data_IF_227270581591
#
_entry.id   IF_227270581591
#
_cell.length_a   1.000
_cell.length_b   1.000
_cell.length_c   1.000
_cell.angle_alpha   90.00
_cell.angle_beta   90.00
_cell.angle_gamma   90.00
#
_symmetry.space_group_name_H-M   'P 1'
#
loop_
_entity.id
_entity.type
_entity.pdbx_description
1 polymer ?
#
# COMPACT_ATOMS: atom_id res chain seq x y z
N UNK A 1 -0.49 -35.76 40.35
CA UNK A 1 -1.71 -35.35 38.95
C UNK A 1 -0.92 -33.54 38.35
N UNK A 2 -0.34 -33.85 37.78
CA UNK A 2 0.50 -32.26 37.32
C UNK A 2 -0.99 -32.13 36.20
N UNK A 3 -1.87 -31.47 36.56
CA UNK A 3 -2.67 -30.63 35.66
C UNK A 3 -2.11 -30.32 34.51
N UNK A 4 -1.73 -30.64 33.15
CA UNK A 4 -1.46 -29.71 32.15
C UNK A 4 -2.28 -28.57 32.45
N UNK A 5 -1.88 -27.10 32.23
CA UNK A 5 -2.53 -26.22 31.73
C UNK A 5 -3.10 -25.99 30.00
N UNK A 6 -3.90 -27.18 30.10
CA UNK A 6 -4.68 -27.06 28.78
C UNK A 6 -4.95 -25.70 28.18
N UNK A 7 -4.67 -25.37 26.59
CA UNK A 7 -4.72 -24.45 25.76
C UNK A 7 -5.53 -23.40 26.25
N UNK A 8 -5.48 -22.45 26.43
CA UNK A 8 -6.67 -21.05 26.98
C UNK A 8 -6.84 -20.35 25.90
N UNK A 9 -7.97 -19.87 25.46
CA UNK A 9 -8.27 -18.91 24.75
C UNK A 9 -7.80 -17.57 24.90
N UNK A 10 -7.71 -16.82 26.03
CA UNK A 10 -6.56 -16.17 27.07
C UNK A 10 -5.32 -16.13 26.82
N UNK A 11 -4.44 -17.32 25.64
CA UNK A 11 -3.52 -16.45 25.04
C UNK A 11 -3.61 -15.75 24.07
N UNK A 12 -4.63 -15.34 23.25
CA UNK A 12 -5.35 -14.30 22.77
C UNK A 12 -5.17 -13.03 23.07
N UNK A 13 -4.62 -11.76 23.21
CA UNK A 13 -4.31 -10.55 23.79
C UNK A 13 -5.69 -9.85 23.84
N UNK A 14 -6.47 -10.07 22.81
CA UNK A 14 -7.73 -9.26 23.28
C UNK A 14 -8.82 -10.19 24.26
N UNK A 15 -8.53 -11.60 24.19
CA UNK A 15 -9.71 -12.03 25.34
C UNK A 15 -8.81 -12.18 26.38
N UNK A 16 -7.68 -12.03 26.71
CA UNK A 16 -6.89 -12.05 28.13
C UNK A 16 -6.93 -10.44 28.72
N UNK A 17 -7.37 -9.09 27.81
CA UNK A 17 -7.84 -7.99 28.20
C UNK A 17 -9.13 -7.65 28.80
N UNK A 18 -10.35 -8.92 27.99
CA UNK A 18 -11.62 -8.61 28.38
C UNK A 18 -11.56 -9.12 30.00
N UNK A 19 -12.35 -8.36 30.52
CA UNK A 19 -12.63 -8.51 32.34
C UNK A 19 -13.37 -9.95 32.50
N UNK A 20 -12.90 -10.42 33.74
CA UNK A 20 -13.04 -12.15 33.95
C UNK A 20 -14.87 -12.71 33.83
N UNK A 21 -15.45 -11.41 34.28
CA UNK A 21 -16.69 -11.24 33.95
C UNK A 21 -17.58 -11.70 32.52
N UNK A 22 -16.88 -11.07 31.81
CA UNK A 22 -17.40 -10.98 30.58
C UNK A 22 -17.23 -12.33 29.63
N UNK A 23 -15.60 -12.43 29.63
CA UNK A 23 -15.02 -13.28 29.50
C UNK A 23 -15.69 -14.52 30.00
N UNK A 24 -16.38 -15.00 30.86
CA UNK A 24 -16.71 -16.48 31.04
C UNK A 24 -18.08 -16.82 30.32
N UNK A 25 -18.83 -15.26 29.34
CA UNK A 25 -20.04 -15.72 28.75
C UNK A 25 -19.80 -16.24 27.59
N UNK A 26 -18.27 -15.36 27.14
CA UNK A 26 -17.79 -15.62 26.10
C UNK A 26 -17.17 -17.00 26.15
N UNK A 27 -16.46 -17.35 26.81
CA UNK A 27 -15.96 -18.59 27.08
C UNK A 27 -16.70 -19.95 26.46
N UNK A 28 -18.05 -20.30 26.55
CA UNK A 28 -18.98 -20.62 26.59
C UNK A 28 -19.36 -21.19 25.08
N UNK A 29 -18.88 -20.30 24.28
CA UNK A 29 -19.10 -20.25 22.60
C UNK A 29 -17.98 -20.31 22.36
N UNK A 30 -16.46 -19.97 22.83
CA UNK A 30 -14.96 -20.39 22.23
C UNK A 30 -15.02 -22.08 21.71
N UNK A 31 -14.48 -22.23 20.89
CA UNK A 31 -13.99 -23.38 20.66
C UNK A 31 -12.98 -23.44 19.91
N UNK A 32 -11.90 -24.40 20.54
CA UNK A 32 -10.56 -24.62 19.97
C UNK A 32 -10.62 -25.25 19.00
N UNK A 33 -9.85 -25.00 17.57
CA UNK A 33 -9.22 -25.23 16.25
C UNK A 33 -7.70 -25.47 15.92
N UNK A 34 -7.57 -26.38 15.22
CA UNK A 34 -6.02 -26.38 14.60
C UNK A 34 -6.05 -26.10 13.49
N UNK A 35 -5.20 -24.79 12.90
CA UNK A 35 -4.94 -24.26 11.51
C UNK A 35 -4.01 -24.83 10.95
N UNK A 36 -3.65 -25.27 9.69
CA UNK A 36 -2.81 -25.79 9.09
C UNK A 36 -2.18 -24.93 8.21
N UNK A 37 -0.59 -24.42 8.02
CA UNK A 37 -0.12 -23.42 6.70
C UNK A 37 -0.84 -23.95 5.64
N UNK A 38 -0.95 -22.42 5.05
CA UNK A 38 -1.55 -22.63 3.51
C UNK A 38 -3.08 -22.91 3.54
N UNK A 39 -3.82 -23.23 4.69
CA UNK A 39 -5.37 -23.21 4.78
C UNK A 39 -6.02 -21.87 4.63
N UNK A 40 -6.94 -21.93 4.03
CA UNK A 40 -7.84 -20.91 3.63
C UNK A 40 -9.15 -21.01 4.96
N UNK A 41 -9.11 -19.49 5.65
CA UNK A 41 -10.16 -20.00 6.58
C UNK A 41 -11.55 -19.14 5.93
N UNK A 42 -11.20 -17.91 4.85
CA UNK A 42 -12.11 -17.67 4.03
C UNK A 42 -11.44 -16.86 2.72
N UNK A 43 -12.64 -17.39 1.80
CA UNK A 43 -12.41 -16.82 0.79
C UNK A 43 -13.06 -15.52 0.43
N UNK A 44 -12.87 -14.62 -0.41
CA UNK A 44 -13.12 -13.45 -0.51
C UNK A 44 -14.71 -13.34 -1.29
N UNK A 45 -15.76 -12.57 -0.68
CA UNK A 45 -16.98 -12.70 -0.48
C UNK A 45 -17.43 -13.62 0.24
N UNK A 46 -17.22 -14.39 0.97
CA UNK A 46 -17.77 -15.67 2.06
C UNK A 46 -18.34 -14.83 3.06
N UNK A 47 -19.52 -15.40 3.16
CA UNK A 47 -20.07 -14.86 4.68
C UNK A 47 -19.71 -15.40 5.67
N UNK A 48 -19.17 -14.47 6.85
CA UNK A 48 -18.40 -14.73 8.08
C UNK A 48 -19.17 -15.53 9.17
N UNK A 49 -19.14 -17.06 9.28
CA UNK A 49 -19.68 -17.58 10.28
C UNK A 49 -19.06 -17.35 11.48
N UNK A 50 -17.77 -17.08 11.82
CA UNK A 50 -17.08 -17.35 12.71
C UNK A 50 -16.34 -16.22 12.95
N UNK A 51 -16.04 -15.74 14.44
CA UNK A 51 -14.85 -15.12 14.23
C UNK A 51 -13.63 -15.90 14.84
N UNK A 52 -12.21 -16.06 14.16
CA UNK A 52 -11.21 -16.46 14.88
C UNK A 52 -10.02 -15.68 15.58
N UNK A 53 -9.56 -16.48 16.59
CA UNK A 53 -8.75 -15.61 17.96
C UNK A 53 -7.39 -16.61 17.79
N UNK A 54 -6.50 -16.44 16.82
CA UNK A 54 -4.77 -16.89 16.89
C UNK A 54 -4.46 -16.94 18.09
N UNK A 55 -3.70 -18.12 18.88
CA UNK A 55 -3.10 -18.32 20.06
C UNK A 55 -1.33 -18.82 19.87
N UNK A 56 -1.00 -19.76 18.85
CA UNK A 56 -0.03 -19.86 18.63
C UNK A 56 -0.05 -20.36 16.75
N UNK A 57 -0.48 -19.28 16.03
CA UNK A 57 -1.00 -19.75 14.75
C UNK A 57 -1.01 -18.16 13.90
N UNK A 58 -0.50 -17.86 12.63
CA UNK A 58 -0.36 -16.67 11.90
C UNK A 58 -1.44 -16.72 11.06
N UNK A 59 -2.33 -15.53 10.29
CA UNK A 59 -3.24 -15.71 8.98
C UNK A 59 -2.77 -14.54 8.58
N UNK A 60 -2.66 -14.20 7.16
CA UNK A 60 -2.59 -12.88 6.61
C UNK A 60 -4.02 -12.41 5.66
N UNK A 61 -4.34 -11.15 5.62
CA UNK A 61 -5.21 -10.83 4.56
C UNK A 61 -4.59 -11.16 3.17
N UNK A 62 -5.42 -11.12 2.37
CA UNK A 62 -4.09 -11.94 0.60
C UNK A 62 -5.70 -11.30 -0.52
N UNK A 63 -4.95 -10.52 -1.07
CA UNK A 63 -5.46 -9.91 -2.14
C UNK A 63 -5.28 -10.37 -3.72
N UNK A 64 -5.97 -10.96 -4.41
CA UNK A 64 -5.11 -11.57 -5.94
C UNK A 64 -5.38 -10.19 -6.93
N UNK A 65 -4.61 -10.70 -7.73
CA UNK A 65 -5.06 -9.70 -8.61
C UNK A 65 -5.74 -10.66 -10.06
N UNK A 66 -6.02 -10.16 -11.04
CA UNK A 66 -6.54 -10.75 -12.14
C UNK A 66 -5.76 -11.54 -12.90
N UNK A 67 -4.32 -11.26 -12.70
CA UNK A 67 -3.66 -12.44 -13.04
C UNK A 67 -2.46 -13.26 -12.34
N UNK A 68 -3.27 -13.45 -11.44
CA UNK A 68 -3.25 -14.97 -10.40
C UNK A 68 -2.38 -14.39 -9.19
N UNK A 69 -1.33 -13.14 -9.54
CA UNK A 69 -0.25 -12.88 -8.28
C UNK A 69 -1.24 -12.73 -6.93
N UNK A 70 -0.59 -12.97 -5.82
CA UNK A 70 -1.00 -12.49 -4.59
C UNK A 70 -0.33 -11.44 -3.70
N UNK A 71 -0.79 -10.58 -3.28
CA UNK A 71 0.07 -9.50 -2.21
C UNK A 71 -0.68 -9.75 -0.90
N UNK A 72 0.28 -10.06 0.35
CA UNK A 72 -0.55 -9.74 1.67
C UNK A 72 -0.70 -8.13 1.97
N UNK A 73 -1.95 -8.33 2.28
CA UNK A 73 -2.21 -6.69 3.03
C UNK A 73 -2.19 -6.45 4.31
N UNK A 74 -1.92 -7.28 5.46
CA UNK A 74 -1.99 -7.23 6.71
C UNK A 74 -1.61 -8.68 7.32
N UNK A 75 -1.60 -8.70 8.37
CA UNK A 75 -1.22 -10.21 9.69
C UNK A 75 -1.91 -10.31 11.03
N UNK A 76 -2.61 -11.23 10.96
CA UNK A 76 -3.42 -11.32 12.40
C UNK A 76 -2.59 -12.43 13.41
N UNK A 77 -2.15 -12.33 14.36
CA UNK A 77 -1.43 -13.49 15.45
C UNK A 77 -2.20 -13.29 16.26
N UNK A 78 -1.84 -14.07 17.84
CA UNK A 78 -2.58 -13.83 18.99
C UNK A 78 -2.54 -12.53 19.65
N UNK A 79 -2.48 -11.67 19.10
CA UNK A 79 -2.84 -9.97 19.25
C UNK A 79 -3.92 -9.65 18.58
N UNK A 80 -4.54 -10.33 17.51
CA UNK A 80 -5.44 -9.43 16.82
C UNK A 80 -7.18 -10.91 17.07
N UNK A 81 -7.62 -10.86 15.81
CA UNK A 81 -8.60 -11.63 15.13
C UNK A 81 -9.13 -11.52 13.88
N UNK A 82 -9.71 -12.47 13.22
CA UNK A 82 -9.58 -13.02 12.02
C UNK A 82 -11.47 -12.37 12.23
N UNK A 83 -11.89 -11.52 11.18
CA UNK A 83 -13.64 -11.43 11.18
C UNK A 83 -13.79 -9.97 11.41
N UNK A 84 -12.90 -8.73 11.53
CA UNK A 84 -13.20 -7.12 11.65
C UNK A 84 -14.22 -6.94 11.04
N UNK A 85 -14.52 -7.26 9.55
CA UNK A 85 -15.65 -6.74 8.69
C UNK A 85 -17.20 -6.67 9.45
N UNK A 86 -17.49 -7.75 10.82
CA UNK A 86 -18.01 -7.91 11.63
C UNK A 86 -19.04 -6.99 12.19
N UNK A 87 -17.83 -6.01 12.75
CA UNK A 87 -17.67 -4.92 14.00
C UNK A 87 -18.53 -3.69 12.47
N UNK A 88 -17.85 -3.40 11.72
CA UNK A 88 -17.80 -2.69 10.34
C UNK A 88 -19.30 -2.72 9.80
N UNK A 89 -20.37 -3.45 10.29
CA UNK A 89 -21.42 -4.16 9.73
C UNK A 89 -21.48 -4.73 8.49
N UNK A 90 -20.74 -5.78 7.78
CA UNK A 90 -20.74 -6.11 6.93
C UNK A 90 -20.46 -8.00 7.16
N UNK A 91 -21.17 -8.32 6.84
CA UNK A 91 -21.10 -10.29 7.14
C UNK A 91 -20.41 -10.56 6.03
N UNK A 92 -19.20 -9.97 5.21
CA UNK A 92 -17.98 -10.84 4.64
C UNK A 92 -16.84 -9.93 4.38
N UNK A 93 -15.80 -10.32 3.67
CA UNK A 93 -14.64 -9.47 3.48
C UNK A 93 -13.83 -10.05 1.80
N UNK A 94 -13.46 -8.75 1.66
CA UNK A 94 -13.08 -8.54 0.45
C UNK A 94 -11.89 -9.03 -0.26
N UNK A 95 -11.43 -9.61 0.93
CA UNK A 95 -10.22 -10.47 1.37
C UNK A 95 -10.06 -11.88 1.13
N UNK A 96 -9.24 -12.51 0.59
CA UNK A 96 -8.75 -14.30 0.97
C UNK A 96 -7.96 -13.99 2.66
N UNK A 97 -8.69 -14.99 3.95
CA UNK A 97 -7.81 -15.06 5.18
C UNK A 97 -6.89 -16.44 4.57
N UNK A 98 -5.96 -16.41 4.55
CA UNK A 98 -5.13 -17.61 4.39
C UNK A 98 -3.78 -17.83 5.57
N UNK A 99 -4.12 -19.02 6.25
CA UNK A 99 -3.16 -19.37 7.17
C UNK A 99 -1.59 -19.65 7.14
N UNK A 100 -0.34 -18.55 7.41
CA UNK A 100 0.99 -18.22 7.11
C UNK A 100 1.47 -19.89 7.76
N UNK A 101 1.33 -19.06 9.26
CA UNK A 101 2.44 -20.49 10.27
C UNK A 101 1.45 -21.13 10.45
N UNK A 102 1.48 -22.39 10.70
CA UNK A 102 0.28 -23.65 11.33
C UNK A 102 0.46 -23.73 12.95
N UNK A 103 -0.81 -24.10 13.65
CA UNK A 103 -0.85 -23.59 15.11
C UNK A 103 -2.47 -23.54 15.31
N UNK A 104 -2.89 -22.83 17.02
CA UNK A 104 -3.93 -23.06 17.35
C UNK A 104 -4.69 -21.74 17.72
N UNK A 105 -5.97 -21.59 17.36
CA UNK A 105 -6.28 -20.43 17.36
C UNK A 105 -8.49 -20.43 17.81
N UNK A 106 -9.03 -20.02 18.43
CA UNK A 106 -10.24 -20.11 19.27
C UNK A 106 -11.36 -19.68 18.12
N UNK A 107 -12.31 -20.30 17.75
CA UNK A 107 -13.24 -19.58 17.16
C UNK A 107 -14.57 -19.50 17.65
N UNK A 108 -15.64 -18.46 17.51
CA UNK A 108 -16.10 -18.07 18.05
C UNK A 108 -17.55 -18.04 17.01
N UNK A 109 -18.84 -17.99 16.84
CA UNK A 109 -19.93 -17.92 15.82
C UNK A 109 -19.93 -16.37 16.02
N UNK A 110 -20.44 -16.16 14.95
CA UNK A 110 -20.50 -14.76 14.17
C UNK A 110 -21.64 -13.41 15.12
N UNK A 111 -22.50 -14.61 15.41
CA UNK A 111 -24.02 -14.24 16.19
C UNK A 111 -23.61 -13.85 17.80
N UNK A 112 -22.95 -14.69 18.26
CA UNK A 112 -22.47 -14.61 19.80
C UNK A 112 -21.61 -13.41 19.72
N UNK A 113 -20.49 -13.82 19.06
CA UNK A 113 -19.33 -12.46 18.91
C UNK A 113 -20.26 -11.11 18.85
N UNK A 114 -21.22 -10.71 17.79
CA UNK A 114 -21.73 -9.42 17.76
C UNK A 114 -22.50 -8.94 19.07
N UNK A 115 -23.15 -10.22 19.50
CA UNK A 115 -23.91 -9.92 21.05
C UNK A 115 -23.03 -9.40 22.21
N UNK A 116 -21.19 -10.17 22.27
CA UNK A 116 -20.82 -9.89 23.04
C UNK A 116 -20.52 -8.26 22.54
N UNK A 117 -20.05 -8.19 21.76
CA UNK A 117 -19.87 -6.78 20.95
C UNK A 117 -20.69 -5.46 21.17
N UNK A 118 -21.66 -5.88 21.34
CA UNK A 118 -23.10 -4.92 21.19
C UNK A 118 -23.00 -5.10 22.91
N UNK A 119 -22.90 -5.87 23.69
CA UNK A 119 -23.58 -5.82 25.19
C UNK A 119 -22.38 -5.38 26.46
N UNK A 120 -20.73 -5.58 25.67
CA UNK A 120 -19.94 -5.36 26.63
C UNK A 120 -19.00 -4.04 26.11
N UNK A 121 -19.09 -3.59 26.62
CA UNK A 121 -17.93 -1.75 26.06
C UNK A 121 -16.94 -2.10 26.01
N UNK A 122 -16.00 -2.85 26.91
CA UNK A 122 -14.52 -2.45 26.86
C UNK A 122 -14.19 -3.80 26.16
N UNK A 123 -15.17 -5.23 25.69
CA UNK A 123 -15.41 -5.47 24.48
C UNK A 123 -15.30 -4.63 23.22
N UNK A 124 -16.16 -4.16 22.68
CA UNK A 124 -16.24 -3.44 21.67
C UNK A 124 -15.02 -2.53 21.70
N UNK A 125 -14.80 -1.54 22.47
CA UNK A 125 -13.33 -0.89 22.75
C UNK A 125 -12.18 -1.58 22.08
N UNK A 126 -11.97 -2.70 22.83
CA UNK A 126 -10.68 -3.51 22.85
C UNK A 126 -10.85 -3.91 21.00
N UNK A 127 -11.97 -4.64 20.50
CA UNK A 127 -11.58 -4.82 18.97
C UNK A 127 -11.53 -3.59 18.17
N UNK A 128 -12.58 -2.65 18.06
CA UNK A 128 -12.15 -1.17 17.85
C UNK A 128 -10.91 -0.62 17.43
N UNK A 129 -10.32 -0.78 18.97
CA UNK A 129 -8.72 -0.79 18.51
C UNK A 129 -7.92 -1.26 18.05
N UNK A 130 -8.31 -2.97 17.78
CA UNK A 130 -7.89 -3.55 16.82
C UNK A 130 -8.03 -3.45 15.61
N UNK A 131 -9.39 -2.61 14.89
CA UNK A 131 -9.83 -2.41 13.63
C UNK A 131 -8.77 -1.27 13.38
N UNK A 132 -8.39 -0.26 14.15
CA UNK A 132 -7.11 0.90 14.13
C UNK A 132 -5.85 0.27 13.96
N UNK A 133 -5.10 -0.46 14.19
CA UNK A 133 -4.19 -1.24 14.40
C UNK A 133 -4.22 -1.82 12.95
N UNK A 134 -4.91 -2.28 12.26
CA UNK A 134 -5.36 -3.43 11.61
C UNK A 134 -5.27 -2.13 10.30
N UNK A 135 -5.68 -1.15 10.00
CA UNK A 135 -5.91 -0.38 9.18
C UNK A 135 -4.38 0.67 8.97
N UNK A 136 -3.34 0.89 10.20
CA UNK A 136 -1.94 0.89 10.68
C UNK A 136 -1.50 0.37 9.84
N UNK A 137 -1.23 -1.18 10.24
CA UNK A 137 -0.60 -2.03 9.12
C UNK A 137 -0.82 -1.90 7.36
N UNK A 138 -1.98 -2.31 7.40
CA UNK A 138 -2.04 -2.07 5.61
C UNK A 138 -1.75 -0.46 5.17
N UNK A 139 -1.81 0.82 6.19
CA UNK A 139 -0.97 1.59 5.24
C UNK A 139 0.56 1.81 5.50
N UNK A 140 0.64 1.13 6.34
CA UNK A 140 2.34 1.45 6.65
C UNK A 140 2.88 0.64 5.51
N UNK A 141 2.20 -0.82 5.42
CA UNK A 141 2.54 -1.96 4.00
C UNK A 141 2.96 -0.98 2.67
N UNK A 142 2.05 -0.37 2.50
CA UNK A 142 1.97 0.13 1.13
C UNK A 142 2.95 1.24 1.61
N UNK A 143 3.61 1.93 2.14
CA UNK A 143 4.53 2.96 2.60
C UNK A 143 5.80 2.13 2.42
N UNK A 144 5.94 0.99 3.19
CA UNK A 144 7.18 0.24 3.25
C UNK A 144 7.47 -0.45 1.91
N UNK A 145 6.84 -0.82 0.68
CA UNK A 145 7.19 -1.37 -0.12
C UNK A 145 7.92 -0.41 -0.78
N UNK A 146 7.10 0.48 -1.19
CA UNK A 146 8.13 1.84 -2.00
C UNK A 146 9.17 2.10 -1.56
N UNK A 147 9.46 2.17 -0.03
CA UNK A 147 10.33 2.98 0.50
C UNK A 147 11.73 2.17 0.75
N UNK A 148 11.83 1.40 1.39
CA UNK A 148 11.92 0.29 2.09
C UNK A 148 12.94 -1.04 1.24
N UNK A 149 14.39 -1.25 1.58
CA UNK A 149 14.80 -2.58 1.04
C UNK A 149 13.84 -3.82 1.39
N UNK A 150 14.27 -4.52 0.35
CA UNK A 150 13.68 -6.08 0.93
C UNK A 150 14.21 -6.96 2.45
N UNK A 151 15.77 -6.61 2.90
CA UNK A 151 16.23 -6.68 3.97
C UNK A 151 15.32 -6.05 4.87
N UNK A 152 14.82 -5.00 5.45
CA UNK A 152 14.62 -4.14 6.02
C UNK A 152 12.97 -4.80 6.22
N UNK A 153 12.05 -5.14 5.28
CA UNK A 153 11.30 -5.71 4.87
C UNK A 153 11.04 -6.69 5.67
N UNK A 154 11.96 -7.52 4.96
CA UNK A 154 12.02 -9.10 5.73
C UNK A 154 12.62 -8.77 7.14
N UNK A 155 13.30 -8.32 7.88
CA UNK A 155 13.73 -8.14 9.33
C UNK A 155 12.32 -7.79 10.02
N UNK A 156 11.55 -6.89 9.79
CA UNK A 156 9.87 -6.28 9.71
C UNK A 156 9.43 -8.01 9.44
N UNK A 157 9.11 -8.41 8.95
CA UNK A 157 8.28 -9.44 8.96
C UNK A 157 8.84 -11.09 10.12
N UNK A 158 10.12 -10.93 10.15
CA UNK A 158 10.34 -11.79 11.40
C UNK A 158 10.12 -11.58 12.53
N UNK A 159 10.66 -10.14 13.12
CA UNK A 159 10.17 -9.56 14.18
C UNK A 159 8.77 -9.86 14.39
N UNK A 160 8.11 -9.39 13.68
CA UNK A 160 6.67 -9.45 13.73
C UNK A 160 5.85 -10.80 13.98
N UNK A 161 6.57 -11.69 13.17
CA UNK A 161 5.72 -12.95 13.22
C UNK A 161 6.30 -14.11 14.59
N UNK A 162 7.38 -13.36 14.78
CA UNK A 162 7.59 -13.93 16.41
C UNK A 162 7.18 -13.23 17.42
N UNK A 163 6.72 -12.20 17.37
CA UNK A 163 6.16 -11.72 18.30
C UNK A 163 4.60 -11.94 18.59
N UNK A 164 4.31 -12.11 17.13
CA UNK A 164 2.65 -12.77 16.86
C UNK A 164 2.57 -14.59 17.35
N UNK A 165 3.71 -15.39 16.99
CA UNK A 165 3.70 -16.53 17.81
C UNK A 165 4.61 -16.93 18.65
N UNK A 166 5.22 -16.36 19.62
CA UNK A 166 5.91 -16.26 21.01
C UNK A 166 7.00 -17.08 20.63
N UNK A 167 7.66 -17.31 19.33
CA UNK A 167 8.24 -18.12 18.70
C UNK A 167 9.72 -17.58 18.37
N UNK A 168 11.08 -18.23 18.81
CA UNK A 168 12.44 -17.20 17.92
C UNK A 168 12.30 -18.26 16.38
N UNK A 169 11.76 -19.34 16.50
CA UNK A 169 11.77 -20.10 15.12
C UNK A 169 10.16 -20.30 14.48
N UNK A 170 10.39 -19.68 13.11
CA UNK A 170 9.44 -19.64 11.93
C UNK A 170 9.86 -20.92 11.12
N UNK A 171 8.62 -21.65 11.58
CA UNK A 171 7.95 -22.82 10.04
C UNK A 171 7.65 -22.63 9.26
N UNK A 172 8.67 -21.69 8.04
CA UNK A 172 8.45 -21.05 6.85
C UNK A 172 9.59 -21.22 5.38
N UNK A 173 8.62 -21.29 4.47
CA UNK A 173 9.47 -21.36 3.12
C UNK A 173 10.01 -20.18 2.71
N UNK A 174 10.83 -19.90 1.81
CA UNK A 174 11.65 -18.83 1.10
C UNK A 174 10.80 -18.09 -0.06
N UNK A 175 9.92 -19.10 -0.61
CA UNK A 175 9.01 -19.10 -1.72
C UNK A 175 7.72 -18.29 -0.65
N UNK A 176 7.19 -18.99 0.00
CA UNK A 176 6.30 -18.32 1.41
C UNK A 176 6.85 -16.82 1.60
N UNK A 177 7.64 -16.29 2.16
CA UNK A 177 8.17 -15.16 2.28
C UNK A 177 8.41 -14.25 1.22
N UNK A 178 8.71 -14.35 0.03
CA UNK A 178 8.27 -14.02 -1.69
C UNK A 178 7.09 -13.68 -2.26
N UNK A 179 6.26 -14.70 -1.55
CA UNK A 179 5.06 -14.31 -2.32
C UNK A 179 4.24 -13.05 -0.84
N UNK A 180 4.91 -13.21 0.17
CA UNK A 180 4.33 -12.28 1.30
C UNK A 180 4.81 -10.90 1.19
N UNK A 181 6.01 -10.78 0.70
CA UNK A 181 6.58 -9.25 0.67
C UNK A 181 6.71 -9.00 -0.89
N UNK A 182 5.85 -9.38 -1.63
CA UNK A 182 5.48 -9.39 -2.87
C UNK A 182 6.97 -9.47 -3.90
N UNK A 183 8.24 -9.79 -3.67
CA UNK A 183 9.44 -10.45 -4.53
C UNK A 183 9.97 -11.58 -4.95
N UNK A 184 10.86 -11.37 -5.73
CA UNK A 184 11.04 -12.36 -5.82
C UNK A 184 12.02 -13.56 -5.00
N UNK A 185 11.86 -15.11 -5.12
CA UNK A 185 12.20 -15.63 -3.92
C UNK A 185 14.10 -15.65 -3.82
N UNK A 186 14.32 -15.20 -5.01
CA UNK A 186 15.96 -14.95 -4.98
C UNK A 186 16.30 -13.76 -3.87
N UNK A 187 15.61 -12.21 -4.07
CA UNK A 187 15.82 -11.62 -3.20
C UNK A 187 15.71 -12.11 -1.52
N UNK A 188 15.00 -12.31 -1.06
CA UNK A 188 14.60 -13.44 -0.06
C UNK A 188 15.93 -13.96 0.31
N UNK A 189 16.60 -14.85 -0.55
CA UNK A 189 17.72 -15.85 -0.21
C UNK A 189 18.96 -14.87 0.20
N UNK A 190 18.82 -13.58 -0.72
CA UNK A 190 20.00 -12.81 -0.75
C UNK A 190 19.56 -12.30 0.54
N UNK A 191 18.75 -11.83 0.87
CA UNK A 191 18.79 -10.82 2.20
C UNK A 191 18.41 -11.86 3.25
N UNK A 192 18.32 -13.34 3.47
CA UNK A 192 18.64 -13.73 4.48
C UNK A 192 20.10 -13.97 4.77
N UNK A 193 20.91 -14.50 3.24
CA UNK A 193 22.59 -14.46 3.46
C UNK A 193 22.72 -13.47 4.24
N UNK A 194 22.37 -12.39 4.30
CA UNK A 194 23.22 -10.98 4.29
C UNK A 194 23.11 -11.08 5.84
N UNK A 195 21.55 -11.18 6.72
CA UNK A 195 21.44 -11.35 8.23
C UNK A 195 22.18 -13.08 8.67
N UNK A 196 21.86 -13.60 8.21
CA UNK A 196 22.64 -14.94 8.68
C UNK A 196 24.67 -14.74 8.79
N UNK A 197 24.79 -14.01 7.84
CA UNK A 197 26.24 -13.57 7.91
C UNK A 197 26.87 -12.61 9.00
N UNK A 198 25.44 -11.93 9.19
CA UNK A 198 25.64 -10.96 9.98
C UNK A 198 25.29 -11.69 12.07
N UNK A 199 25.28 -13.64 11.77
CA UNK A 199 24.49 -13.89 12.42
C UNK A 199 23.62 -13.74 13.52
N UNK A 200 22.77 -12.72 12.84
CA UNK A 200 21.54 -12.32 13.20
C UNK A 200 20.16 -13.77 13.36
N UNK A 201 20.39 -14.25 12.51
CA UNK A 201 19.82 -15.14 11.90
C UNK A 201 20.07 -16.92 11.48
N UNK A 202 19.23 -18.12 11.66
CA UNK A 202 19.75 -19.24 10.92
C UNK A 202 18.16 -19.67 10.15
N UNK A 203 19.14 -19.67 8.99
CA UNK A 203 18.24 -20.57 7.67
C UNK A 203 18.45 -22.13 7.75
N UNK A 204 17.09 -22.97 7.39
CA UNK A 204 17.47 -24.15 7.52
C UNK A 204 16.20 -24.93 5.96
N UNK A 205 15.89 -25.54 6.06
CA UNK A 205 15.12 -26.22 5.21
C UNK A 205 13.79 -26.07 5.59
N UNK A 206 12.53 -25.09 4.82
CA UNK A 206 11.39 -24.74 5.45
C UNK A 206 11.44 -24.26 6.89
N UNK A 207 12.45 -23.52 7.50
CA UNK A 207 12.30 -22.83 8.91
C UNK A 207 14.11 -21.91 9.08
N UNK A 208 12.86 -20.93 9.70
CA UNK A 208 13.96 -19.45 9.94
C UNK A 208 14.26 -19.94 11.65
N UNK A 209 15.19 -19.84 12.44
CA UNK A 209 15.75 -19.43 13.43
C UNK A 209 16.47 -17.97 13.62
N UNK A 210 15.49 -17.02 14.60
CA UNK A 210 16.20 -15.72 15.12
C UNK A 210 17.38 -15.96 16.29
N UNK A 211 18.48 -15.60 15.79
CA UNK A 211 19.30 -16.00 16.87
C UNK A 211 19.45 -14.14 17.65
N UNK A 212 19.36 -13.34 16.92
CA UNK A 212 19.46 -12.40 18.13
C UNK A 212 18.39 -11.33 17.72
N UNK A 213 17.58 -11.06 18.39
CA UNK A 213 16.37 -10.66 18.28
C UNK A 213 16.89 -8.65 17.69
N UNK A 214 17.62 -8.32 19.04
CA UNK A 214 18.03 -6.74 19.23
C UNK A 214 18.46 -6.23 18.13
N UNK A 215 19.27 -7.43 17.55
CA UNK A 215 20.70 -7.06 16.64
C UNK A 215 19.38 -7.31 14.92
N UNK A 216 18.45 -7.99 15.16
CA UNK A 216 17.28 -7.76 14.03
C UNK A 216 16.76 -6.27 14.05
N UNK A 217 16.01 -6.00 15.10
CA UNK A 217 15.66 -5.04 15.52
C UNK A 217 16.31 -3.38 15.18
N UNK A 218 17.54 -3.62 15.12
CA UNK A 218 18.43 -2.46 14.13
C UNK A 218 18.44 -2.86 12.65
N UNK A 219 17.94 -3.48 12.23
CA UNK A 219 18.12 -4.08 10.67
C UNK A 219 16.55 -3.68 10.09
N UNK A 220 15.48 -3.52 11.21
CA UNK A 220 14.30 -2.96 10.61
C UNK A 220 13.68 -1.37 10.66
N UNK A 221 13.39 -1.38 9.26
CA UNK A 221 12.48 -0.44 9.22
C UNK A 221 12.00 0.26 10.16
N UNK A 222 11.54 1.41 10.02
CA UNK A 222 10.74 2.37 11.01
C UNK A 222 9.49 2.41 11.21
N UNK A 223 8.46 1.73 9.63
CA UNK A 223 7.27 1.03 9.83
C UNK A 223 7.14 0.17 11.08
N UNK A 224 8.31 -0.32 11.50
CA UNK A 224 7.88 -1.59 12.86
C UNK A 224 7.69 -0.89 13.70
N UNK A 225 8.41 0.15 14.46
CA UNK A 225 8.11 0.74 15.59
C UNK A 225 7.03 1.70 15.46
N UNK A 226 6.69 2.39 14.43
CA UNK A 226 5.27 3.14 14.56
C UNK A 226 4.05 1.86 14.41
N UNK A 227 4.32 1.08 13.60
CA UNK A 227 2.85 -0.18 14.39
C UNK A 227 2.91 -0.68 15.49
N UNK A 228 4.07 -1.14 15.98
CA UNK A 228 4.21 -1.53 17.74
C UNK A 228 3.67 -0.67 18.29
N UNK A 229 4.75 0.94 18.27
CA UNK A 229 4.01 2.00 19.08
C UNK A 229 2.40 2.30 19.37
N UNK A 230 1.68 1.95 18.19
CA UNK A 230 0.57 2.41 17.60
C UNK A 230 -0.21 1.15 18.62
N UNK A 231 0.15 0.11 18.29
CA UNK A 231 -0.65 -1.13 19.06
C UNK A 231 -0.44 -1.31 20.80
N UNK A 232 0.94 -0.78 21.04
CA UNK A 232 0.68 -0.57 22.29
C UNK A 232 -0.14 0.68 23.05
N UNK A 233 -0.07 1.54 22.45
CA UNK A 233 -0.68 2.70 23.10
C UNK A 233 -1.99 2.42 22.37
N UNK A 234 -2.95 2.09 21.79
CA UNK A 234 -3.91 1.56 21.66
C UNK A 234 -4.54 0.71 23.04
N UNK A 235 -3.99 -0.87 22.90
CA UNK A 235 -3.99 -2.11 24.14
C UNK A 235 -4.20 -1.12 25.64
N UNK A 236 -2.74 0.22 25.73
CA UNK A 236 -2.64 0.53 27.18
C UNK A 236 -4.15 1.61 26.85
N UNK A 237 -4.69 2.22 26.52
CA UNK A 237 -5.48 3.04 25.99
C UNK A 237 -7.32 2.10 26.60
N UNK A 238 -7.29 1.08 25.92
CA UNK A 238 -8.31 0.17 25.72
C UNK A 238 -8.17 -0.43 27.37
N UNK A 239 -7.21 -0.97 27.85
CA UNK A 239 -7.10 -1.13 29.64
C UNK A 239 -7.32 -0.05 30.59
N UNK A 240 -7.15 1.40 30.50
CA UNK A 240 -7.49 2.16 31.17
C UNK A 240 -8.68 2.84 31.36
N UNK A 241 -10.02 2.16 30.78
CA UNK A 241 -11.21 2.37 31.46
C UNK A 241 -11.20 2.31 32.80
N UNK A 242 -11.73 3.68 33.10
CA UNK A 242 -11.79 4.18 34.42
C UNK A 242 -12.60 3.18 35.19
N UNK A 243 -12.59 2.39 36.05
CA UNK A 243 -13.23 1.91 37.46
C UNK A 243 -13.78 3.08 38.17
N UNK A 244 -13.81 4.58 37.73
CA UNK A 244 -14.70 5.26 38.17
C UNK A 244 -16.00 5.31 37.65
N UNK A 245 -16.81 4.58 38.17
CA UNK A 245 -17.94 5.05 38.51
C UNK A 245 -19.13 3.68 38.64
N UNK A 246 -19.05 3.05 39.72
CA UNK A 246 -19.63 1.97 40.01
C UNK A 246 -20.64 2.23 41.38
N UNK A 247 -20.76 3.90 41.72
CA UNK A 247 -22.06 4.39 42.50
C UNK A 247 -22.34 5.77 41.43
N UNK A 248 -23.45 5.07 40.35
CA UNK A 248 -24.73 5.80 40.49
C UNK A 248 -25.50 5.46 39.10
N UNK A 249 -25.36 3.85 38.46
CA UNK A 249 -26.17 4.04 37.39
C UNK A 249 -27.78 2.74 38.12
N UNK A 250 -28.44 3.23 39.12
CA UNK A 250 -29.33 3.05 39.01
C UNK A 250 -30.50 4.02 39.04
N UNK A 251 -30.56 4.60 37.50
CA UNK A 251 -31.42 5.71 37.40
C UNK A 251 -32.05 6.13 35.78
N UNK A 252 -33.28 5.35 35.65
CA UNK A 252 -33.78 5.70 34.48
C UNK A 252 -32.81 4.89 33.05
N UNK A 253 -33.89 3.76 32.92
CA UNK A 253 -34.06 3.35 31.04
C UNK A 253 -34.59 4.29 30.47
N UNK A 254 -34.22 4.98 29.44
CA UNK A 254 -34.67 5.89 28.63
C UNK A 254 -33.73 5.67 27.16
N UNK A 255 -34.64 5.43 26.02
CA UNK A 255 -33.55 4.85 25.25
C UNK A 255 -33.67 6.15 24.32
N UNK A 256 -32.45 7.05 24.84
CA UNK A 256 -32.14 7.82 23.26
C UNK A 256 -30.49 8.47 23.50
N UNK A 257 -30.20 8.04 22.25
CA UNK A 257 -27.96 8.52 22.39
C UNK A 257 -27.21 7.37 21.28
N UNK A 258 -27.82 6.59 20.82
CA UNK A 258 -27.12 5.72 20.29
C UNK A 258 -26.57 6.60 18.83
N UNK A 259 -27.90 7.25 18.45
CA UNK A 259 -27.55 8.27 17.16
C UNK A 259 -26.50 9.03 17.44
N UNK A 260 -26.43 9.91 18.36
CA UNK A 260 -25.44 11.05 18.41
C UNK A 260 -24.42 10.80 18.57
N UNK A 261 -24.31 9.35 18.86
CA UNK A 261 -22.44 9.31 19.12
C UNK A 261 -22.17 8.83 18.21
N UNK A 262 -22.68 7.90 17.40
CA UNK A 262 -22.57 7.70 15.83
C UNK A 262 -22.20 8.84 14.90
N UNK A 263 -23.27 9.76 15.09
CA UNK A 263 -23.33 10.99 14.52
C UNK A 263 -21.97 11.74 14.19
N UNK A 264 -21.78 11.58 15.60
CA UNK A 264 -20.48 12.75 15.89
C UNK A 264 -19.58 12.05 15.72
N UNK A 265 -19.21 10.90 15.65
CA UNK A 265 -18.16 10.15 14.98
C UNK A 265 -17.87 10.02 13.38
N UNK A 266 -18.94 10.19 12.76
CA UNK A 266 -18.86 10.52 11.59
C UNK A 266 -18.66 11.95 11.36
N UNK A 267 -19.30 13.03 12.54
CA UNK A 267 -18.94 14.26 11.90
C UNK A 267 -17.21 14.76 11.97
N UNK A 268 -16.86 14.02 13.12
CA UNK A 268 -14.73 14.05 13.47
C UNK A 268 -14.51 12.94 12.10
N UNK A 269 -14.68 12.24 11.94
CA UNK A 269 -14.33 11.73 10.59
C UNK A 269 -14.66 12.73 9.33
N UNK A 270 -15.24 13.34 9.38
CA UNK A 270 -15.74 14.25 8.42
C UNK A 270 -14.83 15.40 7.93
N UNK A 271 -14.68 15.87 9.92
CA UNK A 271 -14.21 16.98 9.30
C UNK A 271 -12.50 17.08 10.51
N UNK A 272 -12.39 15.58 10.41
CA UNK A 272 -10.53 15.69 10.59
C UNK A 272 -9.92 15.14 9.40
N UNK A 273 -10.70 14.95 8.63
CA UNK A 273 -9.90 14.07 7.30
C UNK A 273 -9.23 15.00 6.33
N UNK A 274 -7.78 14.58 6.25
CA UNK A 274 -6.47 15.82 5.45
C UNK A 274 -7.06 15.84 4.14
N UNK A 275 -8.31 15.51 3.46
CA UNK A 275 -8.82 15.36 2.21
C UNK A 275 -10.21 16.46 2.43
N UNK A 276 -10.17 17.83 1.16
CA UNK A 276 -11.25 18.99 1.38
C UNK A 276 -12.55 17.75 0.68
N UNK A 277 -13.46 17.73 1.48
CA UNK A 277 -14.95 17.15 1.32
C UNK A 277 -15.49 18.46 0.78
N UNK A 278 -16.03 18.82 -0.04
CA UNK A 278 -16.70 19.44 -1.18
C UNK A 278 -18.19 18.99 -2.14
N UNK A 279 -19.36 19.65 -1.37
CA UNK A 279 -20.61 19.25 -1.84
C UNK A 279 -20.83 20.67 -2.61
N UNK A 280 -21.38 20.54 -4.14
CA UNK A 280 -21.64 21.44 -4.71
C UNK A 280 -23.35 21.01 -5.21
N UNK A 281 -24.17 22.33 -5.19
CA UNK A 281 -25.23 22.23 -6.34
C UNK A 281 -25.28 21.80 -7.65
N UNK A 282 -26.62 21.63 -8.10
CA UNK A 282 -26.36 21.51 -9.56
C UNK A 282 -26.14 22.72 -10.55
N UNK A 283 -26.13 23.68 -9.53
CA UNK A 283 -25.36 25.04 -10.41
C UNK A 283 -23.99 25.40 -10.10
N UNK A 284 -23.39 24.47 -9.37
CA UNK A 284 -21.40 24.24 -8.95
C UNK A 284 -21.71 25.57 -7.59
N UNK A 285 -22.16 25.81 -7.25
CA UNK A 285 -22.61 26.31 -5.82
C UNK A 285 -21.87 25.78 -4.46
N UNK A 286 -21.20 25.93 -3.48
CA UNK A 286 -20.66 25.53 -2.33
C UNK A 286 -21.98 25.21 -1.33
N UNK A 287 -22.24 23.59 -1.10
CA UNK A 287 -23.10 23.53 -0.04
C UNK A 287 -22.51 23.48 1.08
N UNK A 288 -22.01 22.29 1.19
CA UNK A 288 -21.09 21.91 2.41
C UNK A 288 -19.53 21.75 2.35
N UNK A 289 -19.03 21.89 3.27
CA UNK A 289 -17.75 21.53 3.12
C UNK A 289 -17.00 21.05 4.52
N UNK A 290 -16.12 20.54 4.87
CA UNK A 290 -15.46 19.83 6.05
C UNK A 290 -14.08 20.60 6.25
N UNK A 291 -13.75 20.73 7.34
CA UNK A 291 -12.55 21.53 7.47
C UNK A 291 -11.27 21.97 6.43
N UNK A 292 -10.84 20.72 5.99
CA UNK A 292 -9.38 20.35 5.22
C UNK A 292 -10.11 21.34 3.83
N UNK A 293 -11.25 21.38 3.23
CA UNK A 293 -11.96 22.25 2.15
C UNK A 293 -12.47 23.52 2.12
N UNK A 294 -12.45 23.80 3.56
CA UNK A 294 -12.90 25.03 4.05
C UNK A 294 -11.05 25.56 4.03
N UNK A 295 -10.35 25.03 4.43
CA UNK A 295 -8.54 25.71 4.75
C UNK A 295 -8.47 25.68 3.51
N UNK A 296 -8.15 24.70 2.77
CA UNK A 296 -7.80 24.93 0.91
C UNK A 296 -9.37 25.99 0.53
N UNK A 297 -10.04 25.85 0.47
CA UNK A 297 -11.11 27.06 -0.01
C UNK A 297 -10.45 28.78 0.50
N UNK A 298 -10.10 28.32 1.67
CA UNK A 298 -9.68 29.93 2.58
C UNK A 298 -11.50 30.57 2.56
N UNK A 299 -12.21 29.35 3.02
CA UNK A 299 -13.45 29.66 3.58
C UNK A 299 -13.76 29.82 4.93
N UNK A 300 -14.79 30.64 5.51
CA UNK A 300 -14.89 30.60 6.96
C UNK A 300 -16.06 29.45 6.96
N UNK A 301 -16.39 28.21 7.98
CA UNK A 301 -17.51 27.51 8.07
C UNK A 301 -19.01 27.88 8.29
N UNK A 302 -18.67 29.30 9.37
CA UNK A 302 -19.82 30.44 9.79
C UNK A 302 -20.20 30.77 8.14
N UNK A 303 -19.68 30.97 7.33
CA UNK A 303 -19.62 31.70 5.91
C UNK A 303 -20.82 30.86 5.08
N UNK A 304 -22.04 30.50 5.31
CA UNK A 304 -22.83 29.38 4.17
C UNK A 304 -23.26 30.33 2.66
N UNK A 305 -22.44 31.14 2.32
CA UNK A 305 -22.55 32.18 1.34
C UNK A 305 -21.92 31.10 0.01
N UNK A 306 -23.57 30.62 -0.77
CA UNK A 306 -23.27 30.55 -1.90
C UNK A 306 -22.05 30.63 -3.29
N UNK A 307 -21.03 30.35 -2.61
CA UNK A 307 -20.01 31.03 -3.92
C UNK A 307 -19.81 29.80 -4.81
N UNK A 308 -20.40 30.08 -5.94
CA UNK A 308 -19.64 29.67 -7.02
C UNK A 308 -18.48 28.40 -7.10
N UNK A 309 -17.71 27.76 -6.68
CA UNK A 309 -16.75 26.61 -6.89
C UNK A 309 -15.91 27.35 -8.02
N UNK A 310 -15.79 27.76 -8.94
CA UNK A 310 -15.39 28.24 -10.12
C UNK A 310 -14.42 29.55 -9.50
N UNK A 311 -14.70 30.28 -9.14
CA UNK A 311 -14.22 31.64 -8.45
C UNK A 311 -13.27 31.22 -7.42
N UNK A 312 -12.86 30.22 -6.84
CA UNK A 312 -11.37 29.75 -5.94
C UNK A 312 -10.51 28.90 -7.42
N UNK A 313 -11.09 28.95 -8.29
CA UNK A 313 -10.00 28.51 -9.59
C UNK A 313 -9.20 29.33 -9.87
N UNK A 314 -8.06 29.36 -10.59
CA UNK A 314 -7.51 30.26 -11.64
C UNK A 314 -8.69 29.77 -12.88
N UNK A 315 -8.23 31.72 -13.50
CA UNK A 315 -9.21 31.58 -14.61
C UNK A 315 -8.41 30.59 -16.16
N UNK A 316 -7.55 30.48 -16.19
CA UNK A 316 -7.11 29.36 -16.84
C UNK A 316 -7.74 27.55 -16.85
N UNK A 317 -8.21 27.80 -15.48
CA UNK A 317 -8.28 25.82 -15.50
C UNK A 317 -9.85 26.08 -15.08
N UNK A 318 -10.77 26.98 -14.91
CA UNK A 318 -11.96 27.44 -14.70
C UNK A 318 -12.58 26.49 -15.70
N UNK A 319 -13.01 26.30 -16.99
CA UNK A 319 -12.88 26.08 -18.63
C UNK A 319 -12.76 24.18 -18.25
N UNK A 320 -12.01 23.98 -17.67
CA UNK A 320 -11.34 21.97 -17.73
C UNK A 320 -12.54 22.31 -16.38
N UNK A 321 -12.56 22.86 -15.50
CA UNK A 321 -13.18 22.32 -14.30
C UNK A 321 -14.85 22.51 -14.63
N UNK A 322 -15.87 23.46 -15.27
CA UNK A 322 -16.56 23.38 -15.85
C UNK A 322 -17.13 22.40 -16.63
N UNK A 323 -16.11 21.97 -17.43
CA UNK A 323 -16.48 20.64 -18.85
C UNK A 323 -16.08 19.38 -17.64
N UNK A 324 -15.57 19.21 -17.02
CA UNK A 324 -15.43 18.00 -16.11
C UNK A 324 -16.89 18.17 -15.01
N UNK A 325 -17.38 19.27 -14.11
CA UNK A 325 -18.43 19.38 -13.66
C UNK A 325 -19.88 18.94 -14.42
N UNK A 326 -20.22 19.37 -16.00
CA UNK A 326 -20.83 18.82 -16.56
C UNK A 326 -20.95 17.36 -16.68
N UNK A 327 -19.75 16.39 -17.22
CA UNK A 327 -19.55 15.06 -17.04
C UNK A 327 -20.45 14.38 -16.00
N UNK A 328 -19.30 14.92 -14.75
CA UNK A 328 -20.48 14.34 -13.82
C UNK A 328 -21.58 14.22 -13.66
N UNK A 329 -22.10 15.45 -13.60
CA UNK A 329 -23.66 15.65 -14.02
C UNK A 329 -24.55 14.84 -14.26
N UNK A 330 -23.76 14.59 -15.49
CA UNK A 330 -24.11 13.63 -16.63
C UNK A 330 -23.77 11.62 -16.36
N UNK A 331 -23.46 11.42 -15.30
CA UNK A 331 -23.26 10.32 -14.91
C UNK A 331 -21.99 9.51 -15.55
N UNK A 332 -21.43 10.13 -16.41
CA UNK A 332 -20.17 9.43 -17.11
C UNK A 332 -18.68 9.63 -17.18
N UNK A 333 -18.86 10.23 -15.38
CA UNK A 333 -17.62 10.77 -15.33
C UNK A 333 -16.52 9.65 -14.97
N UNK A 334 -15.40 9.32 -15.73
CA UNK A 334 -14.34 8.33 -15.61
C UNK A 334 -12.90 8.62 -15.14
N UNK A 335 -12.99 10.09 -14.88
CA UNK A 335 -11.70 10.90 -15.04
C UNK A 335 -11.69 11.42 -13.92
N UNK A 336 -10.56 11.94 -13.19
CA UNK A 336 -10.64 13.13 -12.44
C UNK A 336 -9.72 14.68 -13.35
N UNK A 337 -9.99 15.77 -11.88
CA UNK A 337 -9.58 17.06 -12.99
C UNK A 337 -8.90 17.74 -11.72
N UNK A 338 -7.21 17.81 -12.76
CA UNK A 338 -7.09 18.59 -11.91
C UNK A 338 -6.53 20.58 -12.18
N UNK A 339 -6.81 21.22 -10.91
CA UNK A 339 -7.09 22.47 -11.12
C UNK A 339 -6.20 23.36 -10.22
N UNK A 340 -5.39 24.37 -10.55
CA UNK A 340 -5.36 25.34 -9.65
C UNK A 340 -5.70 26.31 -8.81
N UNK A 341 -5.84 26.40 -7.45
CA UNK A 341 -6.43 27.08 -7.00
C UNK A 341 -6.52 28.42 -6.52
N UNK A 342 -6.52 29.76 -6.85
CA UNK A 342 -6.41 30.65 -6.62
C UNK A 342 -5.64 31.13 -4.86
N UNK A 343 -4.21 31.82 -5.07
CA UNK A 343 -3.43 32.04 -3.40
C UNK A 343 -4.78 33.02 -2.81
N UNK A 344 -4.70 33.22 -1.53
CA UNK A 344 -5.67 34.46 -0.71
C UNK A 344 -4.32 34.93 0.07
N UNK A 345 -5.25 35.93 0.69
CA UNK A 345 -4.12 36.42 1.77
C UNK A 345 -3.68 35.47 3.27
N UNK A 346 -3.93 34.49 3.11
CA UNK A 346 -3.55 33.41 3.90
C UNK A 346 -3.33 32.37 3.67
N UNK A 347 -3.02 31.96 2.42
CA UNK A 347 -3.04 30.40 1.54
C UNK A 347 -2.25 30.83 -0.04
N UNK A 348 -1.08 30.18 0.07
CA UNK A 348 -0.46 30.27 -1.08
C UNK A 348 -1.20 29.47 -2.29
N UNK A 349 -1.21 30.08 -3.61
CA UNK A 349 -1.43 28.99 -4.58
C UNK A 349 -1.04 27.29 -4.77
N UNK A 350 -2.43 26.68 -4.71
CA UNK A 350 -2.24 25.02 -4.58
C UNK A 350 -2.83 24.45 -5.63
N UNK A 351 -2.37 23.29 -6.34
CA UNK A 351 -2.90 22.18 -6.79
C UNK A 351 -3.47 21.48 -6.63
N UNK A 352 -4.76 21.27 -6.81
CA UNK A 352 -5.80 20.28 -6.29
C UNK A 352 -6.05 19.38 -7.57
N UNK A 353 -6.46 17.77 -6.77
CA UNK A 353 -6.54 16.51 -7.61
C UNK A 353 -7.88 16.98 -7.11
N UNK A 354 -9.29 16.81 -8.06
CA UNK A 354 -10.75 16.86 -7.99
C UNK A 354 -11.39 15.37 -8.50
N UNK A 355 -11.42 14.35 -7.72
CA UNK A 355 -12.17 13.38 -7.81
C UNK A 355 -13.74 13.59 -7.52
N UNK A 356 -14.90 13.55 -8.20
CA UNK A 356 -16.27 13.30 -7.97
C UNK A 356 -17.22 12.70 -8.38
N UNK A 357 -18.14 12.71 -7.14
CA UNK A 357 -19.32 11.84 -7.84
C UNK A 357 -20.65 12.29 -7.58
N UNK A 358 -21.52 12.17 -7.90
CA UNK A 358 -23.09 12.32 -7.98
C UNK A 358 -23.56 11.57 -6.55
N UNK A 359 -24.42 12.35 -5.87
CA UNK A 359 -24.75 11.33 -4.83
C UNK A 359 -26.32 10.74 -4.79
N UNK A 360 -26.66 9.86 -4.51
CA UNK A 360 -27.48 8.92 -4.59
C UNK A 360 -28.67 9.11 -5.19
N UNK A 361 -29.65 10.35 -4.78
CA UNK A 361 -30.66 11.17 -5.02
C UNK A 361 -29.99 12.21 -6.67
N UNK A 362 -28.84 12.03 -6.97
CA UNK A 362 -28.65 13.12 -8.18
C UNK A 362 -28.54 14.50 -8.06
N UNK A 363 -28.64 15.15 -6.61
CA UNK A 363 -29.18 16.64 -6.46
C UNK A 363 -27.64 17.50 -5.78
N UNK A 364 -26.79 16.57 -5.47
CA UNK A 364 -25.67 17.22 -4.67
C UNK A 364 -23.96 16.52 -5.76
N UNK A 365 -23.52 16.81 -6.69
CA UNK A 365 -21.69 16.64 -6.64
C UNK A 365 -21.14 16.92 -5.38
N UNK A 366 -20.60 15.69 -4.72
CA UNK A 366 -19.55 15.31 -4.07
C UNK A 366 -18.02 15.47 -4.33
N UNK A 367 -17.49 16.97 -4.33
CA UNK A 367 -16.33 16.60 -4.85
C UNK A 367 -15.18 15.85 -3.53
N UNK A 368 -13.76 15.34 -3.76
CA UNK A 368 -12.90 15.17 -3.10
C UNK A 368 -12.21 15.55 -3.71
N UNK A 369 -10.84 16.90 -2.93
CA UNK A 369 -10.29 17.33 -3.19
C UNK A 369 -8.98 16.93 -2.20
N UNK A 370 -7.59 17.19 -3.12
CA UNK A 370 -6.10 16.16 -2.61
C UNK A 370 -5.41 17.40 -2.88
N UNK A 371 -4.73 17.95 -2.14
CA UNK A 371 -3.52 18.94 -2.16
C UNK A 371 -2.50 17.86 -2.85
N UNK A 372 -1.98 18.93 -4.25
CA UNK A 372 -0.81 17.59 -5.07
C UNK A 372 0.07 18.40 -5.40
N UNK A 373 0.29 19.68 -4.68
CA UNK A 373 1.14 20.63 -4.47
C UNK A 373 2.94 20.26 -4.48
N UNK A 374 2.77 19.65 -3.71
CA UNK A 374 4.32 19.25 -3.41
C UNK A 374 4.89 18.06 -4.35
N UNK A 375 4.02 17.36 -4.82
CA UNK A 375 4.26 16.22 -5.60
C UNK A 375 4.18 16.69 -7.47
N UNK A 376 3.83 17.54 -7.49
CA UNK A 376 3.70 18.36 -8.93
C UNK A 376 4.85 19.14 -8.90
N UNK A 377 5.49 19.72 -7.60
CA UNK A 377 6.53 20.17 -7.48
C UNK A 377 8.18 19.50 -7.82
N UNK A 378 7.94 18.54 -7.18
CA UNK A 378 8.91 17.55 -6.89
C UNK A 378 9.08 16.85 -8.27
N UNK A 379 7.98 16.52 -9.39
CA UNK A 379 8.35 15.78 -10.62
C UNK A 379 8.07 17.00 -11.17
N UNK A 380 7.94 18.43 -11.40
CA UNK A 380 9.13 19.10 -12.50
C UNK A 380 10.04 19.25 -11.66
N UNK A 381 10.51 19.89 -10.61
CA UNK A 381 12.08 19.28 -10.32
C UNK A 381 13.24 18.78 -10.75
N UNK A 382 12.35 17.09 -10.97
CA UNK A 382 12.93 16.08 -10.94
C UNK A 382 13.44 16.20 -12.80
N UNK A 383 12.34 16.15 -13.52
CA UNK A 383 12.04 16.53 -15.09
C UNK A 383 13.23 17.63 -15.42
N UNK A 384 13.00 18.87 -14.69
CA UNK A 384 13.91 19.44 -14.92
C UNK A 384 15.27 19.52 -14.69
N UNK A 385 15.78 18.74 -13.55
CA UNK A 385 16.81 18.27 -12.94
C UNK A 385 17.50 17.18 -14.33
N UNK A 386 16.51 16.24 -15.14
CA UNK A 386 16.90 15.50 -16.23
C UNK A 386 17.36 15.92 -16.98
N UNK A 387 15.88 17.09 -17.52
CA UNK A 387 16.58 17.69 -18.36
C UNK A 387 18.32 18.56 -18.59
N UNK A 388 18.14 19.13 -17.59
CA UNK A 388 19.68 20.33 -17.65
C UNK A 388 20.61 18.80 -17.76
N UNK A 389 21.15 17.73 -16.59
CA UNK A 389 22.04 16.50 -17.24
C UNK A 389 21.75 16.22 -18.56
N UNK A 390 21.05 16.14 -18.93
CA UNK A 390 20.52 15.30 -20.69
C UNK A 390 21.28 17.05 -21.82
N UNK A 391 21.24 18.33 -21.43
CA UNK A 391 21.67 19.38 -21.60
C UNK A 391 23.18 19.40 -21.46
N UNK A 392 23.48 19.04 -20.09
CA UNK A 392 24.99 19.30 -20.16
C UNK A 392 25.32 18.31 -20.50
N UNK A 393 25.42 17.04 -20.83
CA UNK A 393 26.12 15.54 -21.34
C UNK A 393 25.59 15.80 -23.01
N UNK A 394 24.56 16.84 -23.56
CA UNK A 394 24.55 16.92 -25.02
C UNK A 394 25.86 18.38 -25.62
N UNK A 395 26.52 18.69 -24.60
CA UNK A 395 27.03 20.19 -24.51
C UNK A 395 28.38 19.64 -24.27
N UNK A 396 29.26 18.28 -23.95
CA UNK A 396 30.37 18.16 -23.63
C UNK A 396 30.83 18.23 -24.85
N UNK A 397 31.99 19.10 -24.88
CA UNK A 397 33.35 18.79 -26.43
C UNK A 397 34.07 17.44 -26.61
N UNK A 398 34.16 16.97 -25.88
CA UNK A 398 34.20 15.20 -25.88
C UNK A 398 33.35 13.70 -26.05
N UNK A 399 33.61 13.16 -27.13
CA UNK A 399 32.79 12.09 -26.63
C UNK A 399 32.43 11.34 -25.78
N UNK A 400 31.36 10.90 -25.62
CA UNK A 400 30.90 10.24 -24.36
C UNK A 400 29.97 9.18 -24.82
N UNK A 401 30.78 8.10 -24.13
CA UNK A 401 29.82 6.72 -24.47
C UNK A 401 29.40 5.83 -22.98
N UNK A 402 28.26 5.23 -22.79
CA UNK A 402 28.22 3.90 -21.80
C UNK A 402 28.47 2.80 -22.17
N UNK A 403 28.94 1.65 -21.69
CA UNK A 403 28.59 0.60 -21.87
C UNK A 403 27.98 -0.30 -21.21
N UNK A 404 27.60 -1.57 -20.88
CA UNK A 404 26.47 -2.37 -19.87
C UNK A 404 28.24 -3.12 -19.83
N UNK A 405 27.68 -3.88 -18.61
CA UNK A 405 28.40 -5.26 -18.31
C UNK A 405 29.46 -6.11 -19.09
N UNK A 406 28.85 -6.25 -19.90
CA UNK A 406 28.67 -6.99 -21.50
C UNK A 406 29.92 -6.13 -22.00
N UNK A 407 30.16 -4.80 -22.08
CA UNK A 407 30.67 -4.07 -22.98
C UNK A 407 29.86 -3.36 -24.59
N UNK A 408 28.38 -3.79 -24.34
CA UNK A 408 27.94 -3.35 -25.38
C UNK A 408 27.36 -1.70 -24.58
N UNK A 409 27.10 -1.20 -26.44
CA UNK A 409 26.72 0.15 -25.84
C UNK A 409 25.39 0.28 -25.76
N UNK A 410 25.07 1.19 -24.80
CA UNK A 410 23.87 1.76 -23.83
C UNK A 410 23.51 2.77 -24.41
N UNK A 411 24.15 3.80 -24.76
CA UNK A 411 23.74 5.37 -24.69
C UNK A 411 25.45 6.39 -24.94
N UNK A 412 25.14 7.21 -25.90
CA UNK A 412 26.23 8.18 -26.51
C UNK A 412 25.31 9.68 -26.61
N UNK A 413 26.33 10.93 -26.44
CA UNK A 413 26.02 12.12 -26.45
C UNK A 413 26.13 12.27 -27.93
N UNK A 414 25.60 13.07 -28.61
CA UNK A 414 25.31 14.14 -30.05
C UNK A 414 26.33 14.38 -30.44
N UNK A 415 27.57 14.95 -29.93
CA UNK A 415 29.00 15.05 -30.52
C UNK A 415 29.58 13.65 -30.86
N UNK A 416 29.30 12.58 -30.64
CA UNK A 416 29.82 10.94 -31.05
C UNK A 416 29.26 10.66 -32.69
N UNK A 417 27.78 11.27 -32.61
CA UNK A 417 27.03 10.76 -33.64
C UNK A 417 27.85 12.00 -34.89
N UNK A 418 27.41 13.17 -34.73
CA UNK A 418 27.97 13.82 -35.76
C UNK A 418 30.01 13.54 -36.10
N UNK A 419 30.66 13.35 -35.42
CA UNK A 419 31.79 13.32 -35.24
C UNK A 419 31.84 12.06 -36.68
N UNK A 420 31.45 10.95 -35.93
CA UNK A 420 31.48 9.68 -36.11
C UNK A 420 31.48 9.31 -37.49
N UNK A 421 29.78 9.96 -38.29
CA UNK A 421 29.98 10.09 -39.68
C UNK A 421 31.08 11.00 -40.77
N UNK A 422 31.58 12.20 -39.79
CA UNK A 422 32.94 12.25 -40.19
C UNK A 422 34.02 11.73 -40.40
N UNK A 423 34.41 10.54 -39.50
CA UNK A 423 35.34 9.97 -39.79
C UNK A 423 34.99 8.12 -40.39
N UNK A 424 34.15 8.04 -40.67
CA UNK A 424 33.73 7.09 -41.91
C UNK A 424 33.85 7.42 -42.96
N UNK A 425 33.93 8.88 -43.67
CA UNK A 425 33.96 9.39 -44.88
C UNK A 425 35.14 9.22 -45.43
N UNK A 426 35.99 9.30 -44.60
CA UNK A 426 37.51 9.72 -44.75
C UNK A 426 38.48 8.30 -44.13
N UNK A 427 39.08 7.35 -45.76
CA UNK A 427 39.32 6.42 -45.16
C UNK A 427 40.62 6.84 -45.41
N UNK A 428 40.82 7.11 -43.37
CA UNK A 428 42.22 7.07 -42.53
C UNK A 428 42.23 6.79 -41.45
N UNK A 429 41.95 5.54 -41.37
CA UNK A 429 41.66 4.94 -39.97
C UNK A 429 42.53 3.57 -39.87
N UNK A 430 43.90 4.13 -39.72
CA UNK A 430 44.98 2.86 -39.50
C UNK A 430 45.06 2.95 -38.43
N UNK A 431 45.02 3.28 -37.30
CA UNK A 431 45.44 3.67 -36.08
C UNK A 431 44.37 3.71 -34.86
N UNK A 432 42.65 3.53 -35.21
CA UNK A 432 41.82 3.00 -34.08
C UNK A 432 41.95 1.34 -33.85
N UNK A 433 42.18 1.55 -32.38
CA UNK A 433 42.35 -0.01 -32.34
C UNK A 433 41.03 -0.65 -32.05
N UNK A 434 40.87 -1.51 -33.17
CA UNK A 434 39.85 -2.13 -33.42
C UNK A 434 39.41 -3.51 -32.12
N UNK A 435 40.24 -3.57 -31.06
CA UNK A 435 39.88 -3.86 -29.90
C UNK A 435 38.50 -3.47 -29.24
N UNK A 436 38.52 -1.87 -29.38
CA UNK A 436 38.00 -1.25 -28.49
C UNK A 436 36.25 -1.41 -28.95
N UNK A 437 35.75 -1.75 -30.32
CA UNK A 437 34.89 -2.01 -31.24
C UNK A 437 33.88 -3.15 -30.69
N UNK A 438 32.35 -3.56 -29.60
CA UNK A 438 31.33 -4.05 -29.48
C UNK A 438 31.13 -5.09 -30.82
N UNK A 439 31.37 -6.37 -30.60
CA UNK A 439 31.26 -7.63 -31.85
C UNK A 439 29.68 -7.71 -32.05
N UNK A 440 29.16 -6.62 -32.70
CA UNK A 440 27.34 -6.67 -32.76
C UNK A 440 26.57 -6.27 -34.19
N UNK A 441 28.15 -5.85 -35.26
CA UNK A 441 27.44 -5.25 -36.41
C UNK A 441 27.97 -5.98 -37.57
N UNK A 442 29.04 -7.03 -37.63
CA UNK A 442 29.22 -7.88 -38.61
C UNK A 442 28.76 -8.68 -38.88
N UNK A 443 27.54 -9.15 -39.78
CA UNK A 443 26.61 -10.28 -39.03
C UNK A 443 25.94 -10.58 -40.28
N UNK A 444 26.33 -9.66 -42.16
CA UNK A 444 25.62 -10.12 -43.65
C UNK A 444 26.60 -10.06 -44.45
N UNK A 445 27.80 -11.10 -44.51
CA UNK A 445 28.27 -11.16 -46.06
C UNK A 445 27.35 -10.86 -46.83
N UNK A 446 27.76 -9.73 -47.93
CA UNK A 446 27.60 -9.82 -49.44
C UNK A 446 28.87 -10.32 -49.74
N UNK A 447 28.79 -11.87 -50.39
CA UNK A 447 29.37 -12.78 -51.18
C UNK A 447 30.28 -11.74 -52.01
N UNK A 448 31.37 -12.08 -52.13
CA UNK A 448 33.09 -11.96 -52.89
C UNK A 448 32.25 -11.58 -54.30
N UNK A 449 33.17 -10.96 -55.20
CA UNK A 449 33.75 -10.91 -56.88
C UNK A 449 34.53 -12.07 -57.12
N UNK A 450 34.49 -12.43 -57.97
CA UNK A 450 35.50 -12.68 -59.20
C UNK A 450 35.03 -12.42 -60.76
N UNK A 451 35.72 -12.29 -61.54
CA UNK A 451 36.97 -11.90 -61.93
C UNK A 451 36.77 -11.27 -63.12
N UNK A 452 37.74 -10.50 -63.81
CA UNK A 452 38.31 -9.82 -65.17
C UNK A 452 37.69 -10.83 -66.48
N UNK A 453 37.36 -10.56 -67.54
CA UNK A 453 38.15 -10.63 -68.57
C UNK A 453 37.62 -11.59 -69.60
N UNK A 454 37.21 -11.51 -71.10
CA UNK A 454 37.36 -12.24 -72.15
C UNK A 454 36.14 -12.57 -73.04
N UNK A 455 36.06 -11.77 -74.24
CA UNK A 455 35.31 -12.75 -75.39
C UNK A 455 34.19 -13.03 -75.71
N UNK A 456 33.75 -12.33 -77.57
CA UNK A 456 33.27 -13.03 -78.26
C UNK A 456 31.56 -13.36 -78.01
N UNK A 457 31.19 -12.61 -78.92
CA UNK A 457 30.12 -12.90 -79.89
C UNK A 457 28.95 -13.65 -79.78
N UNK A 458 27.63 -13.23 -80.37
CA UNK A 458 26.77 -14.01 -81.33
C UNK A 458 25.55 -14.73 -79.98
N UNK A 459 24.16 -14.60 -80.83
CA UNK A 459 22.85 -15.36 -80.96
C UNK A 459 21.92 -15.24 -79.95
N UNK A 460 21.07 -14.49 -79.93
CA UNK A 460 19.82 -14.47 -80.42
C UNK A 460 18.59 -15.27 -79.97
N UNK A 461 17.57 -14.78 -80.10
CA UNK A 461 15.92 -15.57 -79.80
C UNK A 461 15.78 -14.89 -78.68
N UNK A 462 14.59 -13.87 -78.66
CA UNK A 462 13.09 -14.56 -78.26
C UNK A 462 12.59 -14.83 -77.03
N UNK A 463 11.45 -14.85 -76.11
CA UNK A 463 10.39 -13.84 -76.60
C UNK A 463 9.59 -13.80 -75.06
N UNK A 464 8.95 -12.80 -74.54
CA UNK A 464 7.49 -12.41 -74.94
C UNK A 464 7.11 -11.86 -73.60
#
# INVERSE_FOLDING_TARGET
MSYPMVESARQNKILASVPLIHYARMSEHLKPVELTAGQVIYEAGESLEFVYFPTTCTTSLVSHTADGDSSELAMTGRDGMVGVSLVLGSGSMNHRVVVQCAGQAFRMPADAFLMEVSRCHEFQQLVLCYVQILLTQMSQSIVCIGHHSVSERLSYWLLFNRDALDSDQLKVTHETIANMLGVRRESITQALGKLQSAGLVASGRGKINILDRDGLTDCVCECFSLVSSETQRLYERAGRTPEASFESAEASLQPVGQEQDLLHKYQDAYDFAPVGFVSLDRQGQVVQTNLAGAIMLDIQRSQRSLSPFAEFIKPADQSLFLGFHQEVLSGKCRRYCEVTLCATDHRSEMVVRIDATLDEMGEECRLVMIDVTEEKKLAAQELAHERQLQELLARQPFMLWFKDQDGRLISANSSLIEDWRHFAQDAALERVDFQSMPLGFSGQRLQTSHSAGDELRSGAFKSS
#
